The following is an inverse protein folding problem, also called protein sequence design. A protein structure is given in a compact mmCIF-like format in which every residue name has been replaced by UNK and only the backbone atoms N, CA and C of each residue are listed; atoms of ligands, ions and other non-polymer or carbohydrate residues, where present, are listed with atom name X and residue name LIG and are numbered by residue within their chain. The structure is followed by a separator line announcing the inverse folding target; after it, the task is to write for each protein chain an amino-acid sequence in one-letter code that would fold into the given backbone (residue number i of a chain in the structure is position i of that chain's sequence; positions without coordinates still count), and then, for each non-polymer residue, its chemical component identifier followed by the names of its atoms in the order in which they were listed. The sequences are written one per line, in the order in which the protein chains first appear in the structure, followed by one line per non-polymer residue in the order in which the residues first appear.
data_IF_566510836923
#
_entry.id   IF_566510836923
#
_cell.length_a   1.000
_cell.length_b   1.000
_cell.length_c   1.000
_cell.angle_alpha   90.00
_cell.angle_beta   90.00
_cell.angle_gamma   90.00
#
_symmetry.space_group_name_H-M   'P 1'
#
loop_
_entity.id
_entity.type
_entity.pdbx_description
1 polymer ?
#
# COMPACT_ATOMS: atom_id res chain seq x y z
N UNK A 1 -30.82 -4.43 1.34
CA UNK A 1 -30.46 -4.61 2.44
C UNK A 1 -28.56 -4.39 1.81
N UNK A 2 -28.29 -3.29 2.91
CA UNK A 2 -26.94 -2.52 2.85
C UNK A 2 -25.84 -3.29 3.12
N UNK A 3 -24.60 -3.70 2.02
CA UNK A 3 -23.98 -4.53 2.12
C UNK A 3 -23.17 -4.34 3.52
N UNK A 4 -22.18 -5.33 4.00
CA UNK A 4 -21.40 -5.38 5.00
C UNK A 4 -20.18 -4.54 4.68
N UNK A 5 -20.25 -3.65 5.16
CA UNK A 5 -19.04 -2.64 5.81
C UNK A 5 -18.09 -3.02 6.33
N UNK A 6 -17.06 -3.99 5.82
CA UNK A 6 -15.86 -4.38 6.00
C UNK A 6 -15.24 -3.33 6.99
N UNK A 7 -15.05 -3.61 8.63
CA UNK A 7 -14.63 -2.25 9.67
C UNK A 7 -13.46 -1.66 8.83
N UNK A 8 -13.36 -0.59 8.86
CA UNK A 8 -12.74 0.88 9.45
C UNK A 8 -12.99 1.06 10.67
N UNK A 9 -11.80 0.74 11.90
CA UNK A 9 -12.05 1.41 13.31
C UNK A 9 -12.20 2.81 13.30
N UNK A 10 -13.09 3.22 13.34
CA UNK A 10 -13.30 5.10 12.95
C UNK A 10 -14.65 5.41 12.92
N UNK A 11 -15.95 4.99 13.15
CA UNK A 11 -17.73 5.65 13.35
C UNK A 11 -17.36 6.72 14.57
N UNK A 12 -17.54 7.44 13.32
CA UNK A 12 -17.71 8.86 14.25
C UNK A 12 -18.22 10.15 13.26
N UNK A 13 -19.25 10.74 13.07
CA UNK A 13 -19.16 12.10 11.73
C UNK A 13 -18.43 13.22 12.97
N UNK A 14 -17.20 12.99 13.20
CA UNK A 14 -16.45 13.82 13.35
C UNK A 14 -15.23 13.67 12.76
N UNK A 15 -14.70 14.30 11.39
CA UNK A 15 -13.89 14.02 10.78
C UNK A 15 -12.62 13.94 11.11
N UNK A 16 -11.62 12.52 10.85
CA UNK A 16 -10.60 12.22 11.03
C UNK A 16 -9.73 14.06 10.57
N UNK A 17 -8.68 14.57 11.43
CA UNK A 17 -7.93 15.62 10.67
C UNK A 17 -7.28 15.61 9.26
N UNK A 18 -7.27 16.21 8.67
CA UNK A 18 -6.69 15.95 6.88
C UNK A 18 -5.40 15.08 7.10
N UNK A 19 -4.30 15.29 8.22
CA UNK A 19 -3.52 14.65 8.69
C UNK A 19 -3.16 13.18 8.37
N UNK A 20 -4.51 12.69 9.63
CA UNK A 20 -4.92 11.78 10.12
C UNK A 20 -5.61 10.59 9.05
N UNK A 21 -5.86 11.47 7.93
CA UNK A 21 -5.98 11.01 6.24
C UNK A 21 -5.33 10.46 5.54
N UNK A 22 -4.37 11.49 5.47
CA UNK A 22 -3.00 11.42 4.33
C UNK A 22 -2.86 10.04 5.54
N UNK A 23 -1.89 10.24 6.47
CA UNK A 23 -1.66 9.46 7.36
C UNK A 23 -2.10 7.43 6.81
N UNK A 24 -3.55 7.37 7.27
CA UNK A 24 -4.10 6.32 6.65
C UNK A 24 -3.89 6.46 5.40
N UNK A 25 -4.39 7.09 4.24
CA UNK A 25 -3.86 6.67 2.41
C UNK A 25 -2.57 6.13 2.79
N UNK A 26 -1.13 6.41 3.22
CA UNK A 26 -0.21 6.51 3.20
C UNK A 26 0.31 5.05 3.74
N UNK A 27 -0.40 4.30 4.49
CA UNK A 27 -0.03 3.43 5.43
C UNK A 27 -1.01 2.05 5.02
N UNK A 28 -2.50 2.72 4.10
CA UNK A 28 -2.76 1.64 2.92
C UNK A 28 -2.00 1.73 1.80
N UNK A 29 -2.20 2.79 1.20
CA UNK A 29 -0.91 2.76 -0.23
C UNK A 29 0.23 2.03 -0.02
N UNK A 30 1.10 2.21 1.18
CA UNK A 30 2.34 1.21 1.50
C UNK A 30 1.98 0.08 1.57
N UNK A 31 0.82 -0.69 2.11
CA UNK A 31 0.55 -1.71 2.32
C UNK A 31 0.06 -2.67 1.37
N UNK A 32 -0.41 -1.95 0.23
CA UNK A 32 -0.86 -2.80 -0.81
C UNK A 32 -0.35 -2.43 -1.87
N UNK A 33 0.72 -1.81 -2.16
CA UNK A 33 1.60 -1.56 -3.28
C UNK A 33 3.24 -2.45 -3.04
N UNK A 34 2.96 -2.73 -1.26
CA UNK A 34 3.97 -3.64 -0.94
C UNK A 34 3.43 -4.93 -0.77
N UNK A 35 2.56 -5.16 -1.08
CA UNK A 35 2.05 -6.57 -0.94
C UNK A 35 2.28 -6.70 -2.49
N UNK A 36 1.77 -5.61 -3.77
CA UNK A 36 1.64 -6.24 -5.10
C UNK A 36 2.76 -6.08 -5.50
N UNK A 37 3.99 -5.26 -4.57
CA UNK A 37 5.38 -5.34 -5.59
C UNK A 37 6.09 -6.69 -4.92
N UNK A 38 5.55 -7.14 -3.89
CA UNK A 38 6.08 -8.82 -3.25
C UNK A 38 5.74 -9.59 -4.42
N UNK A 39 4.09 -9.95 -4.80
CA UNK A 39 3.90 -10.91 -5.52
C UNK A 39 4.45 -10.78 -7.25
N UNK A 40 4.13 -9.68 -7.38
CA UNK A 40 4.46 -9.52 -8.76
C UNK A 40 6.12 -9.61 -8.91
N UNK A 41 7.07 -8.71 -8.22
CA UNK A 41 8.13 -8.82 -8.01
C UNK A 41 8.71 -10.12 -7.68
N UNK A 42 8.41 -11.20 -6.60
CA UNK A 42 8.41 -12.29 -6.53
C UNK A 42 8.17 -13.44 -7.10
N UNK A 43 7.20 -13.43 -7.89
CA UNK A 43 6.64 -14.09 -9.15
C UNK A 43 7.61 -14.12 -10.54
N UNK A 44 8.19 -12.98 -10.52
CA UNK A 44 8.96 -12.22 -11.63
C UNK A 44 10.59 -12.95 -11.72
N UNK A 45 11.04 -12.87 -10.41
CA UNK A 45 12.57 -13.53 -9.25
C UNK A 45 12.17 -14.66 -9.08
N UNK A 46 11.47 -15.72 -9.00
CA UNK A 46 11.12 -16.74 -9.10
C UNK A 46 10.99 -17.58 -10.57
N UNK A 47 10.39 -16.72 -11.67
CA UNK A 47 10.58 -17.52 -12.85
C UNK A 47 12.13 -17.14 -13.43
N UNK A 48 12.64 -15.97 -13.19
CA UNK A 48 13.87 -15.46 -13.55
C UNK A 48 15.08 -16.62 -12.85
N UNK A 49 14.78 -17.29 -12.04
CA UNK A 49 15.61 -18.18 -11.28
C UNK A 49 16.31 -17.86 -10.65
N UNK A 50 16.46 -16.42 -9.83
CA UNK A 50 17.46 -15.99 -8.98
C UNK A 50 16.74 -16.81 -7.49
N UNK A 51 17.54 -17.02 -7.04
CA UNK A 51 17.98 -18.36 -5.61
C UNK A 51 17.85 -17.09 -4.58
N UNK A 52 17.37 -16.88 -3.07
CA UNK A 52 17.84 -16.52 -2.15
C UNK A 52 17.79 -15.11 -2.00
N UNK A 53 18.97 -14.64 -1.89
CA UNK A 53 19.13 -13.55 -1.32
C UNK A 53 18.85 -12.22 -2.07
N UNK A 54 19.25 -12.47 -3.78
CA UNK A 54 19.58 -11.53 -4.70
C UNK A 54 17.56 -11.36 -5.39
N UNK A 55 17.20 -12.42 -5.14
CA UNK A 55 15.57 -12.23 -5.00
C UNK A 55 14.97 -11.70 -3.64
N UNK A 56 15.33 -11.59 -2.77
CA UNK A 56 14.86 -10.94 -1.45
C UNK A 56 15.09 -8.93 -1.65
N UNK A 57 16.28 -9.22 -2.56
CA UNK A 57 16.92 -7.47 -2.59
C UNK A 57 15.96 -7.35 -3.69
N UNK A 58 15.97 -7.33 -5.07
CA UNK A 58 15.18 -7.36 -5.78
C UNK A 58 13.28 -7.12 -5.55
N UNK A 59 13.04 -8.13 -4.95
CA UNK A 59 11.67 -8.26 -4.27
C UNK A 59 11.46 -6.75 -3.28
N UNK A 60 12.73 -7.02 -2.40
CA UNK A 60 12.48 -5.55 -1.66
C UNK A 60 12.93 -4.37 -2.62
N UNK A 61 13.34 -4.26 -3.70
CA UNK A 61 13.67 -3.05 -4.26
C UNK A 61 12.26 -2.53 -5.10
N UNK A 62 11.59 -4.06 -5.33
CA UNK A 62 10.25 -3.48 -6.01
C UNK A 62 9.07 -2.85 -5.11
N UNK A 63 9.02 -3.78 -4.13
CA UNK A 63 8.00 -3.45 -3.12
C UNK A 63 8.27 -2.47 -2.48
N UNK A 64 9.56 -1.61 -2.58
CA UNK A 64 9.86 -0.43 -1.71
C UNK A 64 9.72 0.64 -2.97
N UNK A 65 10.00 0.35 -4.02
CA UNK A 65 9.62 1.08 -5.57
C UNK A 65 7.80 1.57 -5.46
N UNK A 66 7.40 0.45 -5.75
CA UNK A 66 5.90 0.20 -5.83
C UNK A 66 4.99 0.69 -4.63
N UNK A 67 5.70 0.29 -3.53
CA UNK A 67 4.88 0.92 -2.21
C UNK A 67 5.06 2.53 -2.00
N UNK A 68 6.21 3.00 -2.48
CA UNK A 68 6.38 4.81 -2.14
C UNK A 68 6.13 4.46 -2.89
N UNK A 69 5.32 4.72 -4.29
CA UNK A 69 4.67 5.33 -5.45
C UNK A 69 3.20 5.66 -5.25
N UNK A 70 2.32 4.33 -4.76
CA UNK A 70 1.03 3.97 -4.61
C UNK A 70 0.98 4.87 -3.08
N UNK A 71 2.04 4.64 -1.96
CA UNK A 71 1.81 5.24 -0.72
C UNK A 71 1.94 6.77 -0.69
N UNK A 72 2.59 7.14 -1.82
CA UNK A 72 2.54 8.97 -2.07
C UNK A 72 1.16 9.48 -3.18
N UNK A 73 0.86 8.48 -3.72
CA UNK A 73 -0.39 8.83 -4.74
C UNK A 73 -1.54 8.89 -3.61
N UNK A 74 -1.99 7.51 -2.62
CA UNK A 74 -2.87 7.71 -2.00
C UNK A 74 -3.02 8.75 -0.95
N UNK A 75 -1.81 9.13 -0.53
CA UNK A 75 -1.81 10.17 0.67
C UNK A 75 -2.04 11.77 -0.11
N UNK A 76 -1.89 11.69 -1.14
CA UNK A 76 -2.33 12.83 -2.19
C UNK A 76 -3.89 12.73 -2.41
N UNK A 77 -4.18 11.73 -3.17
CA UNK A 77 -5.50 11.35 -3.08
C UNK A 77 -6.74 12.31 -1.68
N UNK A 78 -5.69 10.95 -0.63
CA UNK A 78 -6.58 12.59 0.75
C UNK A 78 -6.33 13.53 0.62
N UNK A 79 -5.49 13.60 0.76
CA UNK A 79 -4.98 15.20 0.64
C UNK A 79 -5.86 16.43 -0.22
N UNK A 80 -6.20 16.08 -0.92
CA UNK A 80 -6.77 16.57 -1.97
C UNK A 80 -8.68 16.74 -1.70
N UNK A 81 -8.71 15.47 -0.91
CA UNK A 81 -9.95 14.93 -0.47
C UNK A 81 -10.63 15.46 1.14
N UNK A 82 -9.53 16.45 1.72
CA UNK A 82 -9.65 17.03 2.67
C UNK A 82 -10.22 17.98 2.27
#
# INVERSE_FOLDING_TARGET
MPVPQYGVPGGAPQGPSCFQKLKMGFMMGAMIGGATGVLLGGFSAFRMGLRGREMLVQVGKVAAQSGGSFGVFMTVAQGIRC
#
